data_IF_053054820061
#
_entry.id   IF_053054820061
#
_cell.length_a   1.000
_cell.length_b   1.000
_cell.length_c   1.000
_cell.angle_alpha   90.00
_cell.angle_beta   90.00
_cell.angle_gamma   90.00
#
_symmetry.space_group_name_H-M   'P 1'
#
loop_
_entity.id
_entity.type
_entity.pdbx_description
1 polymer ?
#
# COMPACT_ATOMS: atom_id res chain seq x y z
N UNK A 1 7.60 -3.37 -14.20
CA UNK A 1 6.31 -4.02 -14.96
C UNK A 1 5.41 -2.69 -15.53
N UNK A 2 4.57 -2.35 -14.12
CA UNK A 2 3.15 -1.06 -14.27
C UNK A 2 4.08 0.27 -15.73
N UNK A 3 5.10 0.93 -15.32
CA UNK A 3 5.50 1.26 -16.41
C UNK A 3 4.94 0.76 -17.90
N UNK A 4 5.35 -0.29 -18.51
CA UNK A 4 5.55 -1.26 -19.27
C UNK A 4 3.86 -1.13 -20.12
N UNK A 5 2.89 -1.15 -18.71
CA UNK A 5 1.52 -1.70 -18.98
C UNK A 5 1.31 -0.39 -19.52
N UNK A 6 1.52 0.84 -18.86
CA UNK A 6 1.00 2.29 -19.09
C UNK A 6 1.40 2.50 -20.61
N UNK A 7 2.51 1.99 -20.84
CA UNK A 7 2.97 2.58 -22.03
C UNK A 7 2.20 2.50 -23.25
N UNK A 8 1.35 1.35 -23.51
CA UNK A 8 0.39 1.50 -24.84
C UNK A 8 -1.10 1.87 -24.08
N UNK A 9 -1.27 1.40 -22.60
CA UNK A 9 -2.50 1.77 -21.95
C UNK A 9 -2.60 2.72 -21.10
N UNK A 10 -2.50 4.32 -21.24
CA UNK A 10 -2.48 4.87 -20.37
C UNK A 10 -3.65 4.98 -19.59
N UNK A 11 -4.72 4.53 -19.92
CA UNK A 11 -6.08 4.74 -19.50
C UNK A 11 -6.43 3.57 -18.73
N UNK A 12 -5.40 2.78 -18.29
CA UNK A 12 -5.68 1.25 -17.44
C UNK A 12 -4.89 1.84 -15.91
N UNK A 13 -6.22 1.53 -15.26
CA UNK A 13 -5.64 1.49 -13.74
C UNK A 13 -5.41 0.61 -13.20
N UNK A 14 -4.36 0.26 -12.50
CA UNK A 14 -3.51 -0.58 -12.17
C UNK A 14 -3.52 -0.70 -10.42
N UNK A 15 -3.62 -1.98 -10.14
CA UNK A 15 -3.83 -1.96 -8.30
C UNK A 15 -2.98 -3.29 -7.94
N UNK A 16 -1.10 -3.03 -7.69
CA UNK A 16 -0.86 -4.75 -7.26
C UNK A 16 -1.43 -4.76 -5.71
N UNK A 17 -1.38 -5.83 -5.35
CA UNK A 17 -1.19 -6.37 -4.02
C UNK A 17 -0.55 -7.51 -3.59
N UNK A 18 0.64 -8.24 -4.40
CA UNK A 18 1.94 -8.80 -4.01
C UNK A 18 3.06 -7.64 -3.96
N UNK A 19 3.75 -8.05 -2.49
CA UNK A 19 5.27 -6.94 -2.48
C UNK A 19 4.46 -5.44 -1.87
N UNK A 20 3.27 -5.44 -1.67
CA UNK A 20 3.07 -3.86 -0.89
C UNK A 20 3.30 -4.23 0.34
N UNK A 21 4.28 -3.34 1.00
CA UNK A 21 4.32 -3.19 2.23
C UNK A 21 3.53 -1.48 3.18
N UNK A 22 3.85 -1.62 4.72
CA UNK A 22 3.42 -0.45 4.77
C UNK A 22 4.70 0.24 4.97
N UNK A 23 5.67 0.62 4.21
CA UNK A 23 7.16 1.20 4.34
C UNK A 23 6.77 2.45 3.35
N UNK A 24 7.30 3.93 3.96
CA UNK A 24 7.33 4.82 2.96
C UNK A 24 7.63 4.53 1.66
N UNK A 25 8.87 3.88 1.46
CA UNK A 25 9.90 3.87 0.59
C UNK A 25 9.13 2.79 -0.63
N UNK A 26 8.55 1.50 -0.03
CA UNK A 26 7.69 1.04 -0.87
C UNK A 26 6.20 1.55 -1.58
N UNK A 27 5.64 1.71 -0.66
CA UNK A 27 4.12 2.71 -1.48
C UNK A 27 5.04 3.77 -2.09
N UNK A 28 6.01 4.85 -1.71
CA UNK A 28 6.55 5.77 -2.70
C UNK A 28 6.96 5.09 -4.16
N UNK A 29 7.24 3.97 -4.10
CA UNK A 29 8.06 3.39 -5.52
C UNK A 29 7.09 2.56 -6.14
N UNK A 30 5.97 2.24 -5.76
CA UNK A 30 4.29 1.68 -6.09
C UNK A 30 3.96 2.94 -6.79
N UNK A 31 3.75 4.09 -6.01
CA UNK A 31 3.03 5.33 -6.53
C UNK A 31 3.97 5.85 -7.59
N UNK A 32 4.96 6.40 -7.64
CA UNK A 32 5.88 6.77 -8.40
C UNK A 32 6.20 5.92 -10.23
N UNK A 33 5.65 4.36 -9.88
CA UNK A 33 5.50 3.55 -10.92
C UNK A 33 4.08 3.92 -11.79
N UNK A 34 3.38 4.83 -10.88
CA UNK A 34 2.09 4.68 -11.70
C UNK A 34 0.74 4.38 -11.79
N UNK A 35 0.69 3.76 -10.57
CA UNK A 35 -0.24 2.69 -9.60
C UNK A 35 -1.40 3.34 -9.35
N UNK A 36 -2.46 3.06 -9.42
CA UNK A 36 -3.82 3.85 -9.15
C UNK A 36 -3.91 3.98 -8.06
N UNK A 37 -4.03 2.81 -7.25
CA UNK A 37 -4.21 2.19 -5.91
C UNK A 37 -3.17 0.76 -5.94
N UNK A 38 -3.33 0.43 -4.18
CA UNK A 38 -2.59 -0.33 -3.65
C UNK A 38 -2.80 -1.35 -2.61
N UNK A 39 -3.05 -2.80 -2.86
CA UNK A 39 -4.22 -3.23 -1.97
C UNK A 39 -2.93 -4.37 -0.99
N UNK A 40 -3.01 -4.27 0.42
CA UNK A 40 -2.61 -4.76 1.28
C UNK A 40 -2.79 -5.64 2.53
N UNK A 41 -2.52 -7.01 2.20
CA UNK A 41 -2.77 -8.18 3.15
C UNK A 41 -2.38 -8.44 4.51
N UNK A 42 -1.35 -9.25 4.38
CA UNK A 42 -0.83 -9.71 5.89
C UNK A 42 -0.13 -8.72 5.97
N UNK A 43 0.74 -8.28 5.14
CA UNK A 43 1.08 -6.65 5.72
C UNK A 43 0.65 -5.68 6.59
N UNK A 44 -0.39 -5.69 6.44
CA UNK A 44 -1.65 -4.68 7.00
C UNK A 44 -2.24 -5.33 8.32
N UNK A 45 -2.43 -6.65 8.47
CA UNK A 45 -3.16 -7.69 9.38
C UNK A 45 -1.97 -8.90 9.88
N UNK A 46 -1.05 -8.58 10.18
CA UNK A 46 0.12 -9.11 10.72
C UNK A 46 -0.48 -10.31 12.26
N UNK A 47 -0.41 -11.53 11.61
CA UNK A 47 -0.56 -13.00 12.57
C UNK A 47 -1.11 -12.27 14.20
N UNK A 48 0.17 -11.91 14.34
CA UNK A 48 0.90 -11.98 15.92
C UNK A 48 -0.21 -10.40 16.22
N UNK A 49 -1.02 -9.53 15.62
CA UNK A 49 -2.00 -8.67 16.42
C UNK A 49 -3.44 -9.34 16.24
N UNK A 50 -3.64 -10.32 15.27
CA UNK A 50 -4.82 -11.08 14.71
C UNK A 50 -5.33 -11.93 16.27
N UNK A 51 -4.07 -12.79 16.52
CA UNK A 51 -4.16 -13.95 17.38
C UNK A 51 -3.84 -12.92 18.91
N UNK A 52 -3.66 -12.03 18.61
CA UNK A 52 -3.88 -11.14 20.47
C UNK A 52 -4.76 -10.25 20.55
N UNK A 53 -5.66 -10.18 19.33
CA UNK A 53 -6.66 -9.57 19.12
C UNK A 53 -6.67 -7.92 19.55
N UNK A 54 -5.41 -7.25 19.37
CA UNK A 54 -4.87 -6.06 19.58
C UNK A 54 -5.52 -5.28 18.89
N UNK A 55 -6.34 -5.00 19.36
CA UNK A 55 -7.33 -3.46 17.86
C UNK A 55 -6.68 -2.80 18.12
N UNK A 56 -6.20 -2.02 19.45
CA UNK A 56 -5.14 -0.80 19.50
C UNK A 56 -4.31 -0.40 18.63
N UNK A 57 -3.34 -1.87 18.92
CA UNK A 57 -2.16 -1.69 17.86
C UNK A 57 -2.56 -1.66 16.50
N UNK A 58 -3.79 -2.27 16.05
CA UNK A 58 -4.23 -2.38 14.62
C UNK A 58 -4.61 -1.25 13.90
N UNK A 59 -5.25 -0.62 14.89
CA UNK A 59 -5.97 0.95 14.80
C UNK A 59 -4.54 2.07 14.86
N UNK A 60 -3.43 2.48 15.56
CA UNK A 60 -2.30 2.41 15.04
C UNK A 60 -1.79 2.76 14.00
N UNK A 61 -1.37 1.19 14.13
CA UNK A 61 -1.07 1.41 11.98
C UNK A 61 -1.38 1.54 11.28
N UNK A 62 -3.04 1.56 11.18
CA UNK A 62 -3.88 2.23 9.86
C UNK A 62 -3.90 3.02 9.98
N UNK A 63 -3.82 3.90 11.18
CA UNK A 63 -3.82 5.50 11.23
C UNK A 63 -2.63 5.94 10.82
N UNK A 64 -1.52 5.37 10.80
CA UNK A 64 -0.15 5.82 10.86
C UNK A 64 -0.05 5.35 9.05
N UNK A 65 -0.07 4.08 8.37
CA UNK A 65 0.11 4.14 7.25
C UNK A 65 -1.38 5.39 6.33
N UNK A 66 -2.43 5.69 6.78
CA UNK A 66 -3.31 6.53 6.32
C UNK A 66 -2.35 8.03 6.42
N UNK A 67 -1.72 8.55 7.11
CA UNK A 67 -1.17 9.10 6.91
C UNK A 67 0.10 9.19 6.72
N UNK A 68 0.90 8.15 5.95
CA UNK A 68 2.17 7.80 5.21
C UNK A 68 1.74 8.31 3.75
N UNK A 69 0.71 7.80 3.52
CA UNK A 69 -0.15 7.56 2.02
C UNK A 69 -0.57 9.17 1.54
N UNK A 70 -0.83 9.90 2.73
CA UNK A 70 -1.08 11.25 2.63
C UNK A 70 -0.18 12.12 1.88
N UNK A 71 1.14 11.71 3.00
CA UNK A 71 2.41 12.89 2.85
C UNK A 71 3.11 12.29 1.19
N UNK A 72 2.77 11.01 0.57
CA UNK A 72 3.04 10.68 -0.76
C UNK A 72 2.37 10.92 -1.78
N UNK A 73 1.14 11.41 -1.65
CA UNK A 73 0.18 11.82 -2.33
C UNK A 73 0.03 13.38 -2.50
N UNK A 74 0.46 14.24 -1.30
CA UNK A 74 0.66 15.82 -1.71
C UNK A 74 1.40 15.92 -2.16
#
# INVERSE_FOLDING_TARGET
>A
FVKAVKAPMPWTDVMPTGGVTCEKENLSEWFAAGVTCVGMGSNLFPKSIMEAKDWKALEQKVALLIHTIEQIRN
#
